data_IF_335869480709
#
_entry.id   IF_335869480709
#
_cell.length_a   1.000
_cell.length_b   1.000
_cell.length_c   1.000
_cell.angle_alpha   90.00
_cell.angle_beta   90.00
_cell.angle_gamma   90.00
#
_symmetry.space_group_name_H-M   'P 1'
#
loop_
_entity.id
_entity.type
_entity.pdbx_description
1 polymer ?
#
# COMPACT_ATOMS: atom_id res chain seq x y z
N UNK A 1 -8.10 7.41 8.73
CA UNK A 1 -7.36 8.14 8.46
C UNK A 1 -7.29 7.85 6.83
N UNK A 2 -8.39 8.36 5.99
CA UNK A 2 -8.65 8.23 4.38
C UNK A 2 -6.96 8.95 3.24
N UNK A 3 -6.31 7.29 3.57
CA UNK A 3 -5.27 7.79 2.26
C UNK A 3 -5.42 6.43 1.02
N UNK A 4 -5.83 7.11 -0.29
CA UNK A 4 -4.91 6.79 -1.39
C UNK A 4 -5.68 7.37 -2.24
N UNK A 5 -5.05 8.70 -3.17
CA UNK A 5 -5.60 8.93 -4.49
C UNK A 5 -4.56 9.20 -5.56
N UNK A 6 -4.43 7.50 -5.63
CA UNK A 6 -3.27 7.53 -6.74
C UNK A 6 -4.08 8.63 -8.13
N UNK A 7 -2.81 9.63 -8.73
CA UNK A 7 -3.70 10.04 -10.04
C UNK A 7 -3.12 9.29 -11.21
N UNK A 8 -4.18 9.47 -12.12
CA UNK A 8 -3.70 8.83 -13.34
C UNK A 8 -2.28 8.93 -14.17
N UNK A 9 -1.17 9.63 -13.93
CA UNK A 9 -0.90 10.00 -14.78
C UNK A 9 0.56 9.01 -14.38
N UNK A 10 1.04 8.11 -14.67
CA UNK A 10 1.85 6.82 -14.43
C UNK A 10 2.83 6.72 -15.92
N UNK A 11 3.50 7.72 -16.30
CA UNK A 11 3.55 7.36 -18.03
C UNK A 11 5.24 6.75 -18.45
N UNK A 12 4.61 5.57 -18.79
CA UNK A 12 5.91 4.83 -19.13
C UNK A 12 7.59 4.44 -20.05
N UNK A 13 8.23 4.26 -19.39
CA UNK A 13 9.64 4.78 -20.32
C UNK A 13 9.55 4.78 -21.81
N UNK A 14 9.60 5.28 -22.62
CA UNK A 14 10.14 5.25 -24.04
C UNK A 14 10.99 6.07 -24.67
N UNK A 15 12.01 5.53 -25.08
CA UNK A 15 12.56 5.63 -26.68
C UNK A 15 14.36 6.00 -26.43
N UNK A 16 14.67 5.07 -26.42
CA UNK A 16 16.11 5.02 -27.15
C UNK A 16 16.55 4.13 -28.78
N UNK A 17 16.65 5.02 -29.94
CA UNK A 17 17.06 4.68 -31.55
C UNK A 17 18.20 4.20 -31.94
N UNK A 18 18.67 3.29 -32.03
CA UNK A 18 19.15 2.51 -34.07
C UNK A 18 19.47 1.57 -33.89
N UNK A 19 19.08 1.35 -35.58
CA UNK A 19 19.74 0.32 -36.59
C UNK A 19 19.10 -1.27 -36.42
N UNK A 20 18.04 -1.64 -37.16
CA UNK A 20 18.23 -2.34 -38.20
C UNK A 20 18.98 -4.14 -38.27
N UNK A 21 19.05 -5.35 -37.57
CA UNK A 21 18.93 -6.54 -38.31
C UNK A 21 19.09 -7.99 -37.47
N UNK A 22 17.85 -8.51 -37.52
CA UNK A 22 17.38 -10.04 -37.24
C UNK A 22 16.07 -10.60 -37.22
N UNK A 23 15.46 -11.32 -37.41
CA UNK A 23 13.74 -11.36 -37.40
C UNK A 23 13.81 -12.26 -35.66
N UNK A 24 13.84 -10.82 -35.07
CA UNK A 24 12.94 -10.83 -33.60
C UNK A 24 11.76 -11.36 -33.61
N UNK A 25 11.25 -12.48 -33.70
CA UNK A 25 9.39 -12.33 -33.21
C UNK A 25 8.95 -11.44 -31.73
N UNK A 26 9.20 -10.24 -32.32
CA UNK A 26 8.80 -9.00 -31.23
C UNK A 26 7.44 -9.69 -30.52
N UNK A 27 7.13 -9.95 -29.34
CA UNK A 27 5.59 -10.01 -28.70
C UNK A 27 5.94 -8.75 -28.58
N UNK A 28 4.47 -8.14 -29.51
CA UNK A 28 3.79 -6.80 -29.96
C UNK A 28 2.99 -6.81 -28.23
N UNK A 29 4.04 -6.29 -27.36
CA UNK A 29 3.95 -6.10 -25.72
C UNK A 29 2.28 -5.03 -25.87
N UNK A 30 1.13 -5.40 -26.19
CA UNK A 30 -0.18 -4.88 -26.35
C UNK A 30 0.08 -3.75 -24.87
N UNK A 31 0.36 -2.21 -24.58
CA UNK A 31 0.54 -1.31 -23.82
C UNK A 31 -1.04 -1.43 -23.07
N UNK A 32 -1.23 -2.59 -22.37
CA UNK A 32 -2.43 -2.43 -21.32
C UNK A 32 -2.70 -1.21 -20.34
N UNK A 33 -3.60 -0.94 -20.58
CA UNK A 33 -4.27 0.51 -19.12
C UNK A 33 -3.80 -0.64 -18.01
N UNK A 34 -2.37 -0.40 -17.36
CA UNK A 34 -1.73 -0.51 -16.25
C UNK A 34 -2.54 0.22 -14.66
N UNK A 35 -3.53 -0.05 -13.79
CA UNK A 35 -4.58 0.18 -12.86
C UNK A 35 -3.96 0.16 -11.96
N UNK A 36 -4.34 1.08 -11.20
CA UNK A 36 -3.75 0.28 -9.36
C UNK A 36 -5.01 -0.26 -9.53
N UNK A 37 -4.64 -1.33 -8.15
CA UNK A 37 -5.52 -2.37 -7.45
C UNK A 37 -6.00 -1.63 -5.96
N UNK A 38 -7.00 -0.77 -6.27
CA UNK A 38 -7.67 -0.34 -4.95
C UNK A 38 -8.97 -0.75 -4.71
N UNK A 39 -8.96 -1.83 -3.37
CA UNK A 39 -9.59 -2.16 -3.13
C UNK A 39 -9.63 -1.96 -1.08
N UNK A 40 -10.08 -0.69 -0.48
CA UNK A 40 -9.68 -0.73 0.57
C UNK A 40 -9.90 -1.33 1.90
N UNK A 41 -10.85 -1.99 1.55
CA UNK A 41 -11.66 -3.23 2.52
C UNK A 41 -11.01 -4.38 2.18
N UNK A 42 -9.62 -4.79 1.14
CA UNK A 42 -9.44 -6.34 0.81
C UNK A 42 -7.88 -6.19 1.94
N UNK A 43 -7.44 -6.99 2.55
CA UNK A 43 -6.45 -7.44 3.29
C UNK A 43 -5.37 -7.79 2.30
N UNK A 44 -5.32 -8.40 0.90
CA UNK A 44 -5.01 -8.65 -0.19
C UNK A 44 -4.44 -7.60 -1.23
N UNK A 45 -5.68 -7.33 -1.50
CA UNK A 45 -5.50 -6.37 -3.25
C UNK A 45 -5.84 -5.02 -2.65
N UNK A 46 -5.70 -4.47 -0.89
CA UNK A 46 -6.30 -3.56 -0.82
C UNK A 46 -4.72 -2.40 -0.92
N UNK A 47 -4.70 -1.14 -1.04
CA UNK A 47 -3.26 -0.37 0.12
C UNK A 47 -3.45 -0.71 1.22
N UNK A 48 -2.32 -0.56 1.75
CA UNK A 48 -1.80 -0.67 3.15
C UNK A 48 -0.89 0.29 3.52
N UNK A 49 -1.28 0.75 4.90
CA UNK A 49 -2.18 0.51 5.69
C UNK A 49 -3.88 1.15 5.53
N UNK A 50 -4.45 0.50 5.81
CA UNK A 50 -6.05 0.57 5.53
C UNK A 50 -6.87 0.94 6.68
N UNK A 51 -8.12 1.74 6.90
CA UNK A 51 -8.81 1.79 8.20
C UNK A 51 -9.36 0.16 8.44
N UNK A 52 -9.53 -1.01 7.72
CA UNK A 52 -9.89 -1.83 7.72
C UNK A 52 -9.32 -2.82 9.07
N UNK A 53 -8.48 -2.99 9.46
CA UNK A 53 -7.95 -3.46 9.99
C UNK A 53 -7.86 -2.58 11.92
N UNK A 54 -8.90 -1.25 11.78
CA UNK A 54 -9.19 -0.54 13.17
C UNK A 54 -10.63 -0.24 13.30
N UNK A 55 -10.53 0.08 14.43
CA UNK A 55 -12.23 0.59 14.79
C UNK A 55 -11.51 1.97 15.26
N UNK A 56 -12.75 2.89 14.77
CA UNK A 56 -12.85 4.38 15.95
C UNK A 56 -12.76 3.99 17.24
N UNK A 57 -11.80 4.92 17.60
CA UNK A 57 -12.21 4.98 18.96
C UNK A 57 -11.63 6.17 19.90
N UNK A 58 -11.91 7.09 20.59
CA UNK A 58 -12.20 8.37 21.05
C UNK A 58 -10.98 8.50 21.72
N UNK A 59 -10.32 7.28 22.50
CA UNK A 59 -9.70 7.28 23.75
C UNK A 59 -8.27 7.45 23.36
N UNK A 60 -7.87 7.30 21.63
CA UNK A 60 -7.01 6.86 21.38
C UNK A 60 -6.49 8.48 20.59
N UNK A 61 -5.10 9.09 20.32
CA UNK A 61 -4.63 9.88 19.77
C UNK A 61 -4.78 10.42 18.77
N UNK A 62 -4.99 9.31 17.80
CA UNK A 62 -5.23 9.18 16.05
C UNK A 62 -6.73 9.17 15.90
N UNK A 63 -7.59 8.51 16.79
CA UNK A 63 -9.13 8.68 17.19
C UNK A 63 -9.42 6.73 16.21
N UNK A 64 -8.10 6.22 16.62
CA UNK A 64 -8.36 4.67 15.94
C UNK A 64 -7.72 4.09 17.00
N UNK A 65 -8.20 2.64 17.39
CA UNK A 65 -7.22 1.56 17.53
C UNK A 65 -6.94 0.18 16.40
N UNK A 66 -6.38 -0.51 16.90
CA UNK A 66 -5.52 -1.51 15.91
C UNK A 66 -7.13 -2.28 16.19
N UNK A 67 -8.02 -3.57 15.02
CA UNK A 67 -8.64 -4.23 15.35
C UNK A 67 -8.68 -5.29 14.52
N UNK A 68 -7.48 -6.10 14.83
CA UNK A 68 -7.66 -7.40 14.11
C UNK A 68 -8.46 -8.78 14.53
N UNK A 69 -9.02 -9.32 13.47
CA UNK A 69 -10.06 -9.98 14.21
C UNK A 69 -8.89 -11.24 14.84
N UNK A 70 -9.67 -12.08 15.71
CA UNK A 70 -9.37 -12.75 16.70
C UNK A 70 -8.66 -14.16 15.84
N UNK A 71 -7.20 -14.44 16.09
CA UNK A 71 -6.63 -14.91 15.39
C UNK A 71 -6.84 -16.39 15.61
N UNK A 72 -8.02 -17.13 16.20
CA UNK A 72 -8.02 -18.29 16.52
C UNK A 72 -9.85 -18.34 17.06
N UNK A 73 -10.60 -19.15 16.86
CA UNK A 73 -12.20 -19.21 17.06
C UNK A 73 -11.93 -19.76 18.13
N UNK A 74 -10.59 -20.02 18.96
CA UNK A 74 -10.94 -20.56 20.09
C UNK A 74 -9.83 -19.90 20.81
N UNK A 75 -9.85 -19.15 21.38
CA UNK A 75 -9.06 -18.02 22.44
C UNK A 75 -9.48 -18.45 23.84
N UNK A 76 -9.20 -19.62 24.00
CA UNK A 76 -9.45 -19.87 25.68
C UNK A 76 -8.78 -18.82 26.96
N UNK A 77 -9.60 -18.94 27.44
CA UNK A 77 -8.78 -17.43 28.71
C UNK A 77 -7.97 -18.72 29.62
N UNK A 78 -7.88 -19.88 29.82
CA UNK A 78 -7.26 -20.80 30.60
C UNK A 78 -5.94 -21.30 29.93
N UNK A 79 -6.14 -21.19 28.55
CA UNK A 79 -4.84 -21.74 28.03
C UNK A 79 -4.31 -20.73 26.96
N UNK A 80 -4.33 -19.18 27.24
CA UNK A 80 -4.40 -18.67 26.49
C UNK A 80 -2.86 -19.21 25.15
N UNK A 81 -3.22 -19.25 24.00
CA UNK A 81 -2.31 -19.55 22.80
C UNK A 81 -0.94 -17.95 23.08
N UNK A 82 0.11 -17.88 22.57
CA UNK A 82 1.21 -16.95 22.63
C UNK A 82 -0.21 -16.05 21.29
N UNK A 83 -0.17 -16.43 20.24
CA UNK A 83 -1.04 -15.77 19.62
C UNK A 83 -2.46 -14.59 19.90
N UNK A 84 -2.97 -15.76 20.80
CA UNK A 84 -4.08 -14.84 21.22
C UNK A 84 -4.10 -13.57 22.17
N UNK A 85 -3.40 -13.91 23.04
CA UNK A 85 -2.51 -12.80 24.18
C UNK A 85 -1.62 -11.61 22.93
N UNK A 86 -0.94 -12.06 22.09
CA UNK A 86 -0.45 -10.65 21.09
C UNK A 86 -1.62 -10.39 20.31
N UNK A 87 -1.95 -11.05 19.73
CA UNK A 87 -3.43 -10.47 18.93
C UNK A 87 -4.06 -9.39 19.85
N UNK A 88 -4.61 -9.63 21.42
CA UNK A 88 -5.22 -8.63 22.14
C UNK A 88 -4.02 -7.61 22.67
N UNK A 89 -3.23 -7.66 22.90
CA UNK A 89 -1.66 -6.80 22.86
C UNK A 89 -2.03 -5.72 22.24
N UNK A 90 -1.67 -6.12 20.49
CA UNK A 90 -2.00 -5.21 19.45
C UNK A 90 -3.50 -4.50 19.53
N UNK A 91 -4.17 -4.65 19.78
CA UNK A 91 -5.25 -4.23 19.79
C UNK A 91 -5.02 -3.45 20.59
N UNK A 92 -4.72 -2.79 21.66
CA UNK A 92 -4.94 -1.93 22.80
C UNK A 92 -3.49 -0.55 21.86
N UNK A 93 -2.77 -0.90 20.75
CA UNK A 93 -2.56 0.24 20.01
C UNK A 93 -3.51 1.62 19.38
N UNK A 94 -2.65 2.65 19.28
CA UNK A 94 -3.21 3.72 18.87
C UNK A 94 -3.43 3.76 17.13
N UNK A 95 -3.77 3.01 17.03
CA UNK A 95 -4.01 2.90 14.87
C UNK A 95 -2.44 2.47 14.08
N UNK A 96 -2.23 2.17 13.21
CA UNK A 96 -1.16 1.86 12.92
C UNK A 96 -0.05 3.26 12.97
N UNK A 97 1.08 2.43 12.77
CA UNK A 97 2.20 3.94 12.84
C UNK A 97 2.28 4.97 12.19
N UNK A 98 2.28 6.00 12.77
CA UNK A 98 2.29 7.35 11.77
C UNK A 98 3.63 7.52 10.79
N UNK A 99 4.44 6.59 10.63
CA UNK A 99 5.31 6.40 9.81
C UNK A 99 5.50 5.17 9.00
N UNK A 100 4.31 4.69 8.82
CA UNK A 100 4.21 3.41 8.12
C UNK A 100 4.44 3.28 6.65
N UNK A 101 5.14 1.84 6.34
CA UNK A 101 5.52 1.48 4.84
C UNK A 101 3.83 1.37 4.61
N UNK A 102 4.21 2.11 3.04
CA UNK A 102 2.58 1.50 2.20
C UNK A 102 3.01 0.70 1.20
N UNK A 103 2.03 0.10 0.97
CA UNK A 103 1.72 -1.07 -0.26
C UNK A 103 1.00 -0.52 -1.36
N UNK A 104 1.01 -0.39 -2.29
CA UNK A 104 0.53 0.18 -4.02
C UNK A 104 0.36 -1.18 -4.80
N UNK A 105 -0.46 -1.86 -5.07
CA UNK A 105 -0.53 -2.59 -6.76
C UNK A 105 -0.66 -2.72 -7.67
N UNK A 106 -0.47 -3.22 -8.47
CA UNK A 106 -0.92 -2.93 -10.05
C UNK A 106 -1.50 -4.46 -10.52
N UNK A 107 -2.26 -3.68 -11.84
CA UNK A 107 -2.72 -5.00 -12.45
C UNK A 107 -1.77 -5.16 -13.25
N UNK A 108 -0.57 -5.12 -13.34
CA UNK A 108 0.57 -5.37 -14.20
C UNK A 108 1.62 -4.61 -14.01
N UNK A 109 2.82 -5.15 -14.55
CA UNK A 109 4.27 -4.16 -14.38
C UNK A 109 4.33 -3.06 -14.97
N UNK A 110 5.05 -2.13 -13.59
CA UNK A 110 4.92 -0.35 -14.06
C UNK A 110 6.06 -0.23 -14.40
N UNK A 111 6.02 1.16 -15.04
CA UNK A 111 7.80 1.87 -15.04
C UNK A 111 8.19 2.45 -14.18
N UNK A 112 9.06 1.40 -12.85
CA UNK A 112 9.67 2.12 -11.77
C UNK A 112 10.38 3.20 -11.58
N UNK A 113 10.84 3.91 -12.53
CA UNK A 113 11.33 5.41 -12.76
C UNK A 113 10.23 6.66 -12.32
N UNK A 114 9.35 6.00 -12.50
CA UNK A 114 7.74 7.21 -12.23
C UNK A 114 7.06 7.43 -11.19
N UNK A 115 7.80 5.61 -10.10
CA UNK A 115 6.40 5.97 -8.78
C UNK A 115 7.13 7.15 -8.26
N UNK A 116 8.42 7.79 -7.84
CA UNK A 116 8.33 9.08 -6.70
C UNK A 116 7.55 10.27 -7.04
N UNK A 117 7.18 10.39 -8.07
CA UNK A 117 6.22 10.91 -8.60
C UNK A 117 4.70 10.41 -9.14
N UNK A 118 4.93 9.72 -9.20
CA UNK A 118 3.02 8.82 -8.72
C UNK A 118 2.63 9.03 -7.48
N UNK A 119 3.65 8.12 -6.74
CA UNK A 119 2.97 8.19 -5.57
C UNK A 119 2.73 8.79 -4.22
N UNK A 120 1.63 9.24 -4.16
CA UNK A 120 1.40 10.47 -3.02
C UNK A 120 0.81 10.34 -1.70
N UNK A 121 0.64 10.59 -0.39
CA UNK A 121 -0.26 10.85 -0.27
C UNK A 121 -1.23 11.80 0.44
N UNK A 122 -2.24 11.97 0.43
CA UNK A 122 -3.52 13.08 0.79
C UNK A 122 -4.13 13.00 2.42
N UNK A 123 -3.79 13.73 3.65
CA UNK A 123 -4.84 13.92 4.80
C UNK A 123 -5.79 13.99 4.52
N UNK A 124 -6.55 13.60 4.97
CA UNK A 124 -8.44 13.36 4.84
C UNK A 124 -8.68 15.28 4.99
N UNK A 125 -8.83 15.73 3.82
CA UNK A 125 -9.58 17.25 3.72
C UNK A 125 -8.27 18.03 3.43
N UNK A 126 -7.47 17.18 2.77
CA UNK A 126 -5.81 18.13 2.26
C UNK A 126 -5.72 17.83 0.76
N UNK A 127 -5.37 19.20 0.19
CA UNK A 127 -5.02 18.88 -1.50
C UNK A 127 -3.94 18.37 -1.28
N UNK A 128 -2.71 19.49 -0.39
CA UNK A 128 -1.34 18.99 -0.35
C UNK A 128 -0.69 17.92 -0.16
N UNK A 129 -0.03 17.18 -1.57
CA UNK A 129 -0.31 15.95 -1.73
C UNK A 129 1.68 15.79 -0.47
N UNK A 130 1.45 14.62 0.74
CA UNK A 130 3.10 14.37 0.95
C UNK A 130 3.34 13.27 -0.14
N UNK A 131 4.62 13.40 -0.23
CA UNK A 131 5.35 12.96 -1.16
C UNK A 131 6.24 11.20 -0.56
N UNK A 132 6.49 10.00 -1.48
CA UNK A 132 6.97 9.09 -0.95
C UNK A 132 9.11 9.18 -0.72
N UNK A 133 9.65 8.51 0.03
CA UNK A 133 10.75 7.62 -0.58
C UNK A 133 10.93 6.46 0.14
N UNK A 134 12.26 5.61 -0.20
CA UNK A 134 12.21 4.38 -0.09
C UNK A 134 11.80 3.47 -0.63
N UNK A 135 11.64 3.49 -1.89
CA UNK A 135 10.53 3.06 -2.56
C UNK A 135 11.61 1.50 -3.33
N UNK A 136 10.46 0.55 -2.96
CA UNK A 136 11.44 -0.58 -3.45
C UNK A 136 10.00 -1.07 -4.22
N UNK A 137 10.09 -1.57 -5.26
CA UNK A 137 9.18 -2.88 -6.34
C UNK A 137 9.77 -4.37 -6.08
N UNK A 138 8.16 -4.74 -6.23
CA UNK A 138 8.24 -6.11 -6.02
C UNK A 138 7.19 -6.86 -7.88
N UNK A 139 8.18 -7.01 -8.59
CA UNK A 139 7.86 -7.78 -9.74
C UNK A 139 7.15 -8.87 -9.90
N UNK A 140 7.34 -9.83 -8.56
CA UNK A 140 6.32 -11.14 -8.70
C UNK A 140 4.78 -10.95 -8.62
N UNK A 141 5.10 -9.62 -7.50
CA UNK A 141 3.14 -9.06 -7.15
C UNK A 141 3.31 -7.84 -7.57
N UNK A 142 3.68 -7.10 -8.64
CA UNK A 142 3.55 -6.02 -9.14
C UNK A 142 3.10 -5.00 -7.83
N UNK A 143 3.94 -5.15 -6.73
CA UNK A 143 3.36 -3.97 -5.63
C UNK A 143 4.61 -3.17 -5.32
N UNK A 144 4.14 -1.70 -5.04
CA UNK A 144 5.41 -1.09 -4.79
C UNK A 144 5.12 -0.67 -3.54
N UNK A 145 6.62 -0.66 -2.79
CA UNK A 145 6.40 0.03 -1.09
C UNK A 145 7.08 1.15 -1.08
N UNK A 146 6.94 1.93 -0.37
CA UNK A 146 6.97 3.34 0.01
C UNK A 146 7.31 3.79 1.52
N UNK A 147 7.92 4.50 1.58
CA UNK A 147 7.50 5.41 3.43
C UNK A 147 7.13 6.69 2.59
N UNK A 148 6.25 7.30 3.79
CA UNK A 148 5.94 9.06 3.31
C UNK A 148 7.71 9.24 3.42
N UNK A 149 7.74 10.59 3.07
CA UNK A 149 9.19 11.63 2.57
C UNK A 149 8.83 12.27 4.38
N UNK A 150 7.84 12.27 5.28
CA UNK A 150 7.97 12.87 6.72
C UNK A 150 7.19 12.29 7.27
N UNK A 151 7.06 12.37 8.72
CA UNK A 151 6.34 11.69 9.84
C UNK A 151 4.72 11.95 9.13
N UNK A 152 3.86 11.25 9.63
CA UNK A 152 2.29 11.44 9.86
C UNK A 152 2.11 11.93 10.66
N UNK A 153 0.81 13.27 10.46
CA UNK A 153 0.18 13.99 11.85
C UNK A 153 -1.30 13.74 11.93
#
# INVERSE_FOLDING_TARGET
MQILYARRNISIAGAGKFLISLAFVGTLAFAGQTTVLYEPSSLTAGPFPSDVLTAADTTQITGHRIALPPAESSCDPSQSLPVCTNTDALNQFDGFSVNPRLMVCFSAPVDTSTLPSGLNLYAAGSSNPITVNQIIYDPATNCAFAKPNQVLK
#
